data_IF_039079489565
#
_entry.id   IF_039079489565
#
_cell.length_a   1.000
_cell.length_b   1.000
_cell.length_c   1.000
_cell.angle_alpha   90.00
_cell.angle_beta   90.00
_cell.angle_gamma   90.00
#
_symmetry.space_group_name_H-M   'P 1'
#
loop_
_entity.id
_entity.type
_entity.pdbx_description
1 polymer ?
#
# COMPACT_ATOMS: atom_id res chain seq x y z
N UNK A 1 8.14 -6.50 -6.25
CA UNK A 1 7.38 -6.32 -7.25
C UNK A 1 5.79 -5.49 -6.75
N UNK A 2 5.17 -5.47 -7.49
CA UNK A 2 3.74 -4.97 -7.37
C UNK A 2 2.48 -5.90 -8.21
N UNK A 3 1.46 -6.01 -7.61
CA UNK A 3 0.53 -6.54 -8.54
C UNK A 3 0.01 -5.96 -9.53
N UNK A 4 -0.17 -6.30 -10.89
CA UNK A 4 -0.84 -5.31 -12.05
C UNK A 4 -1.57 -4.29 -12.02
N UNK A 5 -2.28 -4.49 -10.99
CA UNK A 5 -3.43 -3.01 -10.97
C UNK A 5 -3.69 -2.48 -10.05
N UNK A 6 -2.82 -2.97 -8.56
CA UNK A 6 -2.92 -2.41 -7.56
C UNK A 6 -2.08 -2.14 -6.81
N UNK A 7 -2.31 -0.94 -5.74
CA UNK A 7 -0.40 -1.22 -4.71
C UNK A 7 -0.34 -1.75 -3.83
N UNK A 8 -0.67 -3.42 -4.24
CA UNK A 8 -0.13 -4.28 -3.10
C UNK A 8 0.85 -5.17 -3.60
N UNK A 9 1.83 -5.58 -2.44
CA UNK A 9 3.21 -6.02 -2.93
C UNK A 9 2.66 -7.64 -3.78
N UNK A 10 3.27 -8.06 -5.10
CA UNK A 10 3.19 -9.43 -5.71
C UNK A 10 4.40 -10.01 -5.08
N UNK A 11 5.64 -9.39 -4.76
CA UNK A 11 6.79 -10.03 -4.16
C UNK A 11 7.57 -9.02 -3.78
N UNK A 12 9.00 -9.69 -3.04
CA UNK A 12 9.66 -8.39 -2.39
C UNK A 12 11.19 -9.66 -2.03
N UNK A 13 11.89 -8.78 -3.23
CA UNK A 13 13.57 -9.53 -3.49
C UNK A 13 13.98 -9.64 -1.87
N UNK A 14 14.65 -11.04 -1.65
CA UNK A 14 14.91 -11.07 -0.66
C UNK A 14 16.29 -10.73 -0.60
N UNK A 15 16.83 -10.49 0.58
CA UNK A 15 17.94 -9.63 0.79
C UNK A 15 18.25 -8.06 0.47
N UNK A 16 17.16 -7.69 -0.31
CA UNK A 16 16.77 -6.10 -0.39
C UNK A 16 16.93 -5.52 0.46
N UNK A 17 16.69 -3.96 0.20
CA UNK A 17 16.65 -3.30 1.62
C UNK A 17 15.04 -3.08 2.13
N UNK A 18 13.89 -3.31 1.47
CA UNK A 18 13.17 -3.51 1.82
C UNK A 18 12.84 -4.85 2.58
N UNK A 19 13.49 -5.99 1.96
CA UNK A 19 13.32 -7.33 2.63
C UNK A 19 13.61 -7.16 4.41
N UNK A 20 15.11 -6.26 4.01
CA UNK A 20 15.58 -5.93 4.91
C UNK A 20 15.11 -5.29 6.38
N UNK A 21 14.33 -4.05 5.77
CA UNK A 21 13.27 -3.44 6.73
C UNK A 21 11.85 -4.31 7.20
N UNK A 22 11.58 -5.63 6.86
CA UNK A 22 10.76 -6.57 6.96
C UNK A 22 9.46 -6.76 6.60
N UNK A 23 9.52 -6.02 5.51
CA UNK A 23 8.59 -5.85 4.45
C UNK A 23 8.20 -7.13 3.61
N UNK A 24 7.16 -7.86 3.65
CA UNK A 24 6.85 -9.21 3.32
C UNK A 24 5.51 -8.85 1.98
N UNK A 25 5.95 -9.42 1.64
CA UNK A 25 4.39 -9.94 -0.15
C UNK A 25 3.37 -10.26 1.05
N UNK A 26 3.25 -10.89 1.63
CA UNK A 26 2.27 -11.62 2.50
C UNK A 26 2.29 -11.16 4.21
N UNK A 27 1.40 -10.60 4.45
CA UNK A 27 1.08 -10.50 5.90
C UNK A 27 -0.26 -11.22 6.72
N UNK A 28 -0.15 -11.29 8.01
CA UNK A 28 -1.32 -11.60 8.76
C UNK A 28 -2.64 -10.93 8.00
N UNK A 29 -3.63 -11.45 7.92
CA UNK A 29 -4.86 -10.99 7.92
C UNK A 29 -5.30 -10.67 8.70
N UNK A 30 -6.13 -9.00 8.97
CA UNK A 30 -7.14 -8.69 9.99
C UNK A 30 -8.43 -8.68 10.21
N UNK A 31 -8.94 -8.88 8.65
CA UNK A 31 -10.34 -9.22 9.11
C UNK A 31 -10.61 -10.58 8.59
N UNK A 32 -10.06 -11.36 8.94
CA UNK A 32 -10.08 -12.89 8.92
C UNK A 32 -8.86 -13.68 9.05
N UNK A 33 -9.38 -15.08 9.13
CA UNK A 33 -7.92 -16.03 9.47
C UNK A 33 -7.06 -16.23 8.30
N UNK A 34 -5.63 -16.25 8.21
CA UNK A 34 -4.73 -16.57 7.36
C UNK A 34 -4.00 -15.66 7.06
N UNK A 35 -3.28 -15.16 5.75
CA UNK A 35 -2.96 -14.30 4.94
C UNK A 35 -3.14 -13.41 4.26
N UNK A 36 -2.95 -12.22 3.54
CA UNK A 36 -3.21 -11.01 2.86
C UNK A 36 -2.07 -10.65 2.41
N UNK A 37 -2.03 -9.92 0.86
CA UNK A 37 -1.27 -9.30 0.85
C UNK A 37 -0.74 -8.35 1.36
N UNK A 38 0.32 -7.29 1.88
CA UNK A 38 0.57 -6.33 1.92
C UNK A 38 0.31 -5.19 1.14
N UNK A 39 -0.20 -3.81 1.26
CA UNK A 39 -0.07 -2.86 0.40
C UNK A 39 0.36 -1.47 0.64
N UNK A 40 1.31 -0.96 -0.06
CA UNK A 40 1.73 0.23 0.12
C UNK A 40 0.44 1.39 0.43
N UNK A 41 0.55 2.22 1.38
CA UNK A 41 -0.29 3.25 1.78
C UNK A 41 0.18 4.41 2.17
N UNK A 42 1.37 4.90 2.01
CA UNK A 42 2.25 6.00 2.72
C UNK A 42 3.53 5.84 1.37
N UNK A 43 4.16 6.76 1.41
CA UNK A 43 5.18 6.69 0.75
C UNK A 43 6.08 8.06 1.45
N UNK A 44 6.78 8.48 2.45
CA UNK A 44 7.39 9.12 3.53
C UNK A 44 5.83 10.05 4.18
N UNK A 45 5.86 11.17 4.14
CA UNK A 45 4.57 11.91 4.53
C UNK A 45 3.54 11.53 4.11
N UNK A 46 3.43 11.40 2.73
CA UNK A 46 2.61 11.41 1.52
C UNK A 46 1.57 9.74 1.42
N UNK A 47 0.67 10.09 2.43
CA UNK A 47 -0.69 9.17 2.16
C UNK A 47 -1.19 9.10 0.84
N UNK A 48 -0.97 8.02 -0.06
CA UNK A 48 -1.59 7.57 -0.93
C UNK A 48 -2.99 7.08 -1.20
N UNK A 49 -3.63 7.63 -2.29
CA UNK A 49 -4.96 7.58 -2.67
C UNK A 49 -5.05 6.04 -2.28
N UNK A 50 -5.84 5.33 -1.77
CA UNK A 50 -6.15 4.01 -1.37
C UNK A 50 -7.12 3.43 -2.59
N UNK A 51 -7.63 4.11 -3.31
CA UNK A 51 -8.38 4.06 -4.33
C UNK A 51 -7.58 4.08 -5.63
N UNK A 52 -6.08 4.79 -6.03
CA UNK A 52 -5.78 4.68 -6.91
C UNK A 52 -4.88 3.27 -7.03
N UNK A 53 -4.31 3.20 -8.46
CA UNK A 53 -3.78 2.18 -9.18
C UNK A 53 -2.31 2.89 -8.94
N UNK A 54 -1.62 2.10 -9.13
CA UNK A 54 0.53 1.96 -9.02
C UNK A 54 0.65 3.47 -9.69
N UNK A 55 -0.24 3.90 -10.57
CA UNK A 55 1.17 4.70 -10.58
C UNK A 55 1.16 5.83 -10.22
N UNK A 56 0.64 6.14 -9.14
CA UNK A 56 0.65 7.10 -7.58
C UNK A 56 1.59 6.64 -6.80
N UNK A 57 1.94 5.15 -6.85
CA UNK A 57 3.02 4.98 -5.97
C UNK A 57 4.47 5.24 -6.65
N UNK A 58 4.49 4.84 -8.18
CA UNK A 58 5.46 4.53 -8.62
C UNK A 58 6.38 5.94 -9.06
N UNK A 59 4.72 7.18 -9.57
CA UNK A 59 4.87 8.55 -9.18
C UNK A 59 5.89 9.05 -7.79
N UNK A 60 5.27 8.77 -7.17
CA UNK A 60 6.13 8.92 -5.77
C UNK A 60 7.05 8.60 -5.25
N UNK A 61 7.85 7.40 -5.82
CA UNK A 61 9.15 6.50 -5.76
C UNK A 61 9.58 7.38 -6.48
N UNK A 62 9.66 7.60 -8.05
CA UNK A 62 10.56 8.66 -8.77
C UNK A 62 11.03 9.74 -8.29
N UNK A 63 10.09 10.63 -7.33
CA UNK A 63 10.42 11.77 -7.24
C UNK A 63 11.34 12.28 -5.55
N UNK A 64 11.72 10.36 -5.55
CA UNK A 64 12.80 10.21 -4.09
C UNK A 64 14.01 10.58 -4.57
N UNK A 65 14.35 11.51 -3.25
CA UNK A 65 16.43 11.59 -3.13
C UNK A 65 16.73 9.83 -3.32
N UNK A 66 17.63 9.67 -4.03
CA UNK A 66 18.21 8.25 -3.92
C UNK A 66 19.05 7.64 -2.27
N UNK A 67 18.48 8.40 -1.23
CA UNK A 67 19.00 8.21 -0.16
C UNK A 67 18.22 7.48 0.80
N UNK A 68 17.58 8.08 1.29
CA UNK A 68 16.75 7.57 2.07
C UNK A 68 15.24 7.72 2.31
N UNK A 69 13.92 6.40 2.26
CA UNK A 69 12.64 7.11 2.13
C UNK A 69 11.73 5.80 2.87
N UNK A 70 10.81 6.46 3.28
CA UNK A 70 9.79 5.52 4.42
C UNK A 70 8.81 5.22 3.48
N UNK A 71 8.37 4.04 3.72
CA UNK A 71 6.83 3.67 3.35
C UNK A 71 6.19 2.91 4.55
N UNK A 72 5.24 3.16 4.43
CA UNK A 72 3.95 2.41 5.42
C UNK A 72 3.32 1.79 4.22
N UNK A 73 3.01 0.47 4.89
CA UNK A 73 2.64 -0.96 4.40
C UNK A 73 1.08 -1.34 5.24
N UNK A 74 0.22 -1.79 4.57
CA UNK A 74 -0.75 -2.42 5.59
C UNK A 74 -1.54 -3.70 4.68
N UNK A 75 -2.24 -4.54 5.68
CA UNK A 75 -2.62 -5.16 5.15
C UNK A 75 -3.71 -5.06 4.23
N UNK A 76 -3.95 -5.74 3.23
CA UNK A 76 -4.66 -5.26 1.88
C UNK A 76 -6.34 -5.47 2.10
N UNK A 77 -6.91 -6.65 3.33
CA UNK A 77 -8.23 -6.63 4.16
C UNK A 77 -8.24 -5.67 4.50
N UNK A 78 -7.54 -4.76 5.56
CA UNK A 78 -7.88 -3.42 6.18
C UNK A 78 -8.20 -2.80 5.02
N UNK A 79 -7.21 -2.58 4.55
CA UNK A 79 -7.46 -1.12 2.98
C UNK A 79 -9.34 -1.33 2.18
N UNK A 80 -8.97 -2.42 2.00
CA UNK A 80 -10.34 -3.19 1.61
C UNK A 80 -11.35 -2.67 2.42
N UNK A 81 -11.49 -3.14 3.65
CA UNK A 81 -12.25 -2.53 4.97
C UNK A 81 -12.53 -1.24 4.95
N UNK A 82 -11.37 -0.52 4.86
CA UNK A 82 -11.24 0.97 4.66
C UNK A 82 -12.17 1.40 3.61
N UNK A 83 -11.97 1.00 2.80
CA UNK A 83 -12.25 1.65 1.18
C UNK A 83 -13.88 1.21 1.35
N UNK A 84 -14.44 -0.25 1.59
CA UNK A 84 -15.87 -0.40 1.82
C UNK A 84 -16.40 0.36 2.59
N UNK A 85 -15.93 0.96 4.10
CA UNK A 85 -16.28 2.43 4.68
C UNK A 85 -16.68 3.28 4.29
N UNK A 86 -15.55 4.02 3.50
CA UNK A 86 -15.46 5.21 2.71
C UNK A 86 -16.98 5.06 1.75
N UNK A 87 -16.59 4.03 1.02
CA UNK A 87 -18.04 3.87 -0.28
C UNK A 87 -19.36 4.34 0.32
N UNK A 88 -19.20 3.79 1.85
CA UNK A 88 -20.91 3.87 2.88
C UNK A 88 -21.23 5.54 2.96
N UNK A 89 -20.08 6.30 3.17
CA UNK A 89 -20.16 7.66 3.68
C UNK A 89 -20.80 8.59 2.33
N UNK A 90 -21.86 9.20 2.63
CA UNK A 90 -22.37 10.32 1.51
C UNK A 90 -21.51 11.06 1.51
N UNK A 91 -20.99 11.67 0.19
CA UNK A 91 -19.92 12.72 0.13
C UNK A 91 -18.27 11.80 -0.13
N UNK A 92 -18.43 10.57 -0.18
CA UNK A 92 -16.78 9.76 -0.61
C UNK A 92 -15.91 10.54 -1.63
N UNK A 93 -16.60 11.39 -2.85
CA UNK A 93 -15.70 12.61 -3.36
C UNK A 93 -15.23 13.81 -2.66
N UNK A 94 -15.35 13.85 -1.31
CA UNK A 94 -14.90 14.82 -1.07
C UNK A 94 -13.58 14.53 -0.22
N UNK A 95 -13.58 12.92 -0.06
CA UNK A 95 -12.29 12.48 0.33
C UNK A 95 -11.18 11.98 -0.43
N UNK A 96 -12.01 11.66 -1.65
CA UNK A 96 -10.40 11.15 -2.49
C UNK A 96 -10.24 11.92 -3.79
N UNK A 97 -9.57 13.24 -3.51
CA UNK A 97 -8.46 13.32 -4.28
C UNK A 97 -7.14 12.99 -4.58
#
# INVERSE_FOLDING_TARGET
MLDKRKNKLADVLEGSPAWKAGIRPLVPAVTRTGTTPACITCVNRHGLNIFSKNDEVLRQIDTLPLSIFTVMVQPYDFVKLLKRSLKKLKNVSDFVH
#
